data_IF_889118802911
#
_entry.id   IF_889118802911
#
_cell.length_a   1.000
_cell.length_b   1.000
_cell.length_c   1.000
_cell.angle_alpha   90.00
_cell.angle_beta   90.00
_cell.angle_gamma   90.00
#
_symmetry.space_group_name_H-M   'P 1'
#
loop_
_entity.id
_entity.type
_entity.pdbx_description
1 polymer ?
#
# COMPACT_ATOMS: atom_id res chain seq x y z
N UNK A 1 -59.14 29.98 22.72
CA UNK A 1 -58.17 30.05 21.44
C UNK A 1 -56.62 29.89 21.96
N UNK A 2 -56.56 28.84 22.64
CA UNK A 2 -54.91 28.81 23.49
C UNK A 2 -54.00 28.19 22.33
N UNK A 3 -53.16 29.17 22.01
CA UNK A 3 -51.71 29.36 21.06
C UNK A 3 -50.63 28.66 21.96
N UNK A 4 -50.93 27.23 21.27
CA UNK A 4 -49.20 26.10 21.99
C UNK A 4 -48.02 26.99 21.48
N UNK A 5 -47.72 27.71 22.04
CA UNK A 5 -46.12 28.08 21.97
C UNK A 5 -44.98 26.95 21.68
N UNK A 6 -45.19 26.43 20.36
CA UNK A 6 -43.57 25.26 19.76
C UNK A 6 -42.66 25.92 20.66
N UNK A 7 -41.77 24.84 21.26
CA UNK A 7 -40.84 24.96 21.53
C UNK A 7 -39.61 25.16 21.01
N UNK A 8 -38.84 26.02 21.09
CA UNK A 8 -37.50 26.05 19.90
C UNK A 8 -37.07 24.25 19.94
N UNK A 9 -36.54 24.40 18.49
CA UNK A 9 -35.82 22.81 18.57
C UNK A 9 -34.97 23.12 18.80
N UNK A 10 -34.35 22.14 19.83
CA UNK A 10 -32.61 22.41 20.27
C UNK A 10 -31.52 22.82 18.42
N UNK A 11 -30.15 23.76 18.74
CA UNK A 11 -29.40 23.82 18.38
C UNK A 11 -29.52 22.52 17.40
N UNK A 12 -29.10 22.14 16.13
CA UNK A 12 -28.70 21.24 15.29
C UNK A 12 -26.84 21.60 15.39
N UNK A 13 -26.48 20.29 16.39
CA UNK A 13 -25.10 20.56 16.36
C UNK A 13 -24.19 19.69 14.98
N UNK A 14 -23.76 20.51 13.64
CA UNK A 14 -23.56 20.29 12.93
C UNK A 14 -22.66 19.54 12.60
N UNK A 15 -22.13 17.97 12.48
CA UNK A 15 -21.56 17.27 12.64
C UNK A 15 -20.55 17.89 12.34
N UNK A 16 -18.93 17.53 12.36
CA UNK A 16 -17.69 18.21 11.74
C UNK A 16 -17.69 17.08 10.94
N UNK A 17 -16.80 17.70 9.56
CA UNK A 17 -16.50 16.46 8.76
C UNK A 17 -15.85 15.56 8.72
N UNK A 18 -15.03 15.58 9.23
CA UNK A 18 -14.13 14.80 10.17
C UNK A 18 -14.96 13.27 11.30
N UNK A 19 -15.74 13.94 12.03
CA UNK A 19 -16.54 13.46 12.75
C UNK A 19 -17.52 12.40 11.62
N UNK A 20 -18.24 12.96 10.72
CA UNK A 20 -18.87 12.40 9.97
C UNK A 20 -18.27 11.59 9.54
N UNK A 21 -16.65 11.11 8.65
CA UNK A 21 -15.89 10.53 8.38
C UNK A 21 -15.69 9.55 9.37
N UNK A 22 -15.36 9.30 10.44
CA UNK A 22 -15.27 8.91 11.53
C UNK A 22 -16.18 7.75 11.73
N UNK A 23 -17.54 8.45 11.52
CA UNK A 23 -18.53 7.64 12.21
C UNK A 23 -19.06 6.59 10.74
N UNK A 24 -18.83 7.35 9.80
CA UNK A 24 -19.31 6.47 8.34
C UNK A 24 -18.32 5.02 7.79
N UNK A 25 -16.99 5.63 8.45
CA UNK A 25 -16.04 4.78 8.64
C UNK A 25 -16.49 3.09 9.33
N UNK A 26 -16.89 3.89 10.62
CA UNK A 26 -16.76 2.88 11.49
C UNK A 26 -17.89 1.60 11.63
N UNK A 27 -19.42 2.55 10.85
CA UNK A 27 -20.19 1.42 10.70
C UNK A 27 -20.17 0.44 9.74
N UNK A 28 -19.40 -0.16 8.74
CA UNK A 28 -18.92 -1.24 8.21
C UNK A 28 -18.17 -2.11 9.32
N UNK A 29 -18.41 -3.07 10.06
CA UNK A 29 -18.21 -4.03 10.72
C UNK A 29 -17.01 -4.31 10.23
N UNK A 30 -16.96 -5.02 8.88
CA UNK A 30 -15.98 -5.69 7.78
C UNK A 30 -14.65 -4.62 7.66
N UNK A 31 -15.06 -3.31 7.41
CA UNK A 31 -13.64 -2.49 7.29
C UNK A 31 -13.26 -2.26 8.65
N UNK A 32 -14.01 -2.34 9.99
CA UNK A 32 -12.95 -2.01 10.97
C UNK A 32 -12.37 -3.55 11.37
N UNK A 33 -13.09 -4.63 10.88
CA UNK A 33 -11.90 -5.76 11.18
C UNK A 33 -10.73 -5.73 10.54
N UNK A 34 -10.58 -5.14 9.15
CA UNK A 34 -10.11 -4.81 8.12
C UNK A 34 -8.62 -3.97 8.86
N UNK A 35 -9.06 -3.09 9.15
CA UNK A 35 -8.55 -2.10 10.18
C UNK A 35 -7.75 -2.46 11.18
N UNK A 36 -7.85 -3.06 12.10
CA UNK A 36 -7.56 -3.49 13.75
C UNK A 36 -6.89 -4.62 13.04
N UNK A 37 -6.68 -5.32 11.61
CA UNK A 37 -5.84 -6.28 11.46
C UNK A 37 -4.88 -5.69 10.84
N UNK A 38 -5.08 -4.94 10.32
CA UNK A 38 -4.14 -3.85 9.27
C UNK A 38 -2.83 -3.13 9.97
N UNK A 39 -3.54 -2.90 11.43
CA UNK A 39 -2.88 -2.18 12.55
C UNK A 39 -1.82 -2.98 13.19
N UNK A 40 -2.73 -4.25 13.56
CA UNK A 40 -1.47 -5.69 13.80
C UNK A 40 -0.73 -5.90 13.61
N UNK A 41 -0.94 -5.84 11.76
CA UNK A 41 0.26 -6.32 11.13
C UNK A 41 1.15 -5.22 10.92
N UNK A 42 0.74 -3.97 10.90
CA UNK A 42 1.84 -2.28 11.04
C UNK A 42 2.59 -2.70 12.76
N UNK A 43 1.96 -2.60 13.25
CA UNK A 43 2.63 -3.20 14.73
C UNK A 43 3.71 -4.01 14.81
N UNK A 44 3.29 -5.11 14.02
CA UNK A 44 3.94 -6.13 14.09
C UNK A 44 5.20 -6.23 13.40
N UNK A 45 4.86 -5.72 12.64
CA UNK A 45 6.39 -5.30 11.52
C UNK A 45 7.41 -4.02 11.89
N UNK A 46 6.39 -2.99 12.37
CA UNK A 46 7.50 -1.69 13.27
C UNK A 46 8.08 -2.66 14.61
N UNK A 47 7.28 -2.99 15.14
CA UNK A 47 8.41 -3.80 16.35
C UNK A 47 8.83 -5.30 15.82
N UNK A 48 9.18 -5.70 15.35
CA UNK A 48 9.65 -7.06 14.13
C UNK A 48 11.01 -7.57 15.27
N UNK A 49 12.16 -6.29 15.53
CA UNK A 49 13.20 -6.48 16.27
C UNK A 49 12.88 -6.79 18.03
N UNK A 50 11.64 -6.13 18.32
CA UNK A 50 11.54 -6.53 19.65
C UNK A 50 10.50 -7.76 20.12
N UNK A 51 9.23 -8.29 19.15
CA UNK A 51 8.71 -9.49 19.27
C UNK A 51 9.29 -10.62 18.69
N UNK A 52 10.30 -10.70 17.93
CA UNK A 52 11.02 -11.71 17.08
C UNK A 52 11.52 -12.83 18.21
N UNK A 53 11.58 -13.98 18.31
CA UNK A 53 12.17 -14.73 18.92
C UNK A 53 13.61 -14.76 18.32
N UNK A 54 13.92 -14.42 17.08
CA UNK A 54 15.20 -14.31 16.60
C UNK A 54 15.58 -13.49 14.71
N UNK A 55 16.86 -13.08 15.33
CA UNK A 55 17.27 -12.37 14.21
C UNK A 55 17.39 -12.68 12.76
N UNK A 56 16.31 -12.84 11.65
CA UNK A 56 16.71 -13.61 10.57
C UNK A 56 17.43 -12.93 9.87
N UNK A 57 18.11 -12.31 10.09
CA UNK A 57 19.79 -11.23 9.40
C UNK A 57 20.86 -11.62 9.85
N UNK A 58 20.78 -12.39 11.18
CA UNK A 58 21.64 -12.03 11.82
C UNK A 58 22.67 -14.08 11.30
N UNK A 59 23.09 -14.01 10.19
CA UNK A 59 23.70 -15.88 9.72
C UNK A 59 24.63 -16.25 10.97
N UNK A 60 25.07 -15.69 11.83
CA UNK A 60 26.54 -16.00 12.81
C UNK A 60 24.88 -16.54 13.80
N UNK A 61 23.97 -16.32 14.01
CA UNK A 61 22.93 -17.11 15.34
C UNK A 61 21.88 -18.07 14.92
N UNK A 62 22.51 -18.65 12.98
CA UNK A 62 21.36 -19.57 12.38
C UNK A 62 22.23 -20.94 12.75
N UNK A 63 21.57 -21.70 13.23
CA UNK A 63 22.27 -23.75 12.80
C UNK A 63 21.86 -23.91 11.61
N UNK A 64 22.17 -24.84 11.26
CA UNK A 64 22.02 -25.61 9.79
C UNK A 64 21.56 -26.69 10.59
N UNK A 65 21.75 -27.41 11.39
CA UNK A 65 21.28 -28.46 12.27
C UNK A 65 19.58 -27.90 12.54
N UNK A 66 19.78 -26.72 12.65
CA UNK A 66 17.70 -26.18 12.83
C UNK A 66 16.80 -26.09 11.26
N UNK A 67 17.61 -26.56 10.05
CA UNK A 67 17.30 -26.88 9.41
C UNK A 67 15.83 -27.79 8.93
N UNK A 68 14.61 -26.90 8.33
CA UNK A 68 13.37 -27.66 8.04
C UNK A 68 13.11 -28.49 8.75
N UNK A 69 12.81 -28.10 10.61
CA UNK A 69 12.50 -28.30 11.28
C UNK A 69 11.03 -28.19 11.55
N UNK A 70 10.43 -29.07 12.11
CA UNK A 70 8.27 -28.99 12.11
C UNK A 70 7.72 -27.92 13.30
N UNK A 71 6.69 -27.13 12.69
CA UNK A 71 6.39 -26.23 13.63
C UNK A 71 6.26 -27.12 15.53
N UNK A 72 6.33 -26.41 16.01
CA UNK A 72 6.33 -27.06 17.56
C UNK A 72 7.56 -27.74 17.88
N UNK A 73 8.94 -27.63 17.16
CA UNK A 73 10.16 -28.47 17.19
C UNK A 73 10.92 -27.59 18.26
N UNK A 74 11.68 -28.45 19.01
CA UNK A 74 13.00 -27.28 19.86
C UNK A 74 14.46 -27.19 18.66
N UNK A 75 14.92 -26.09 19.36
CA UNK A 75 16.55 -26.25 18.37
C UNK A 75 17.19 -26.64 19.02
N UNK A 76 18.03 -27.44 18.25
CA UNK A 76 19.30 -28.17 18.14
C UNK A 76 20.22 -28.04 20.14
N UNK A 77 20.38 -26.45 20.47
CA UNK A 77 20.94 -26.02 21.75
C UNK A 77 19.82 -26.06 22.90
N UNK A 78 18.79 -26.99 22.30
CA UNK A 78 17.37 -27.06 23.45
C UNK A 78 16.82 -25.31 23.97
N UNK A 79 17.50 -24.32 22.98
CA UNK A 79 16.70 -22.75 24.00
C UNK A 79 15.53 -22.18 23.72
N UNK A 80 15.34 -22.26 21.57
CA UNK A 80 14.36 -21.85 21.48
C UNK A 80 13.32 -22.76 20.54
N UNK A 81 11.80 -22.79 20.82
CA UNK A 81 11.06 -23.38 19.92
C UNK A 81 10.32 -22.34 19.23
N UNK A 82 10.59 -23.16 18.31
CA UNK A 82 10.09 -22.41 16.65
C UNK A 82 8.70 -22.80 16.33
N UNK A 83 7.31 -22.20 17.00
CA UNK A 83 6.18 -22.21 16.67
C UNK A 83 5.56 -22.90 15.35
N UNK A 84 6.36 -22.06 13.99
CA UNK A 84 5.98 -22.09 13.04
C UNK A 84 6.99 -23.01 11.64
N UNK A 85 7.96 -23.81 13.12
CA UNK A 85 9.12 -24.11 12.04
C UNK A 85 10.17 -23.25 11.99
N UNK A 86 11.23 -24.00 11.04
CA UNK A 86 11.94 -23.45 10.23
C UNK A 86 12.17 -23.49 9.23
N UNK A 87 12.87 -22.21 8.01
CA UNK A 87 13.14 -22.75 6.90
C UNK A 87 14.45 -23.64 6.40
N UNK A 88 14.98 -23.47 5.62
CA UNK A 88 16.02 -24.12 5.06
C UNK A 88 17.38 -23.43 5.19
N UNK A 89 17.50 -22.49 5.91
CA UNK A 89 18.75 -21.80 6.65
C UNK A 89 18.38 -22.14 8.14
N UNK A 90 17.94 -22.68 8.59
CA UNK A 90 17.24 -22.76 10.47
C UNK A 90 17.15 -21.62 10.35
N UNK A 91 16.44 -20.75 10.33
CA UNK A 91 15.42 -19.81 10.27
C UNK A 91 14.50 -19.92 10.62
N UNK A 92 13.87 -19.31 12.36
CA UNK A 92 12.75 -19.37 12.60
C UNK A 92 11.59 -18.54 11.90
N UNK A 93 10.40 -19.24 11.10
CA UNK A 93 9.35 -19.10 10.39
C UNK A 93 8.68 -17.91 11.10
N UNK A 94 8.30 -18.05 12.24
CA UNK A 94 7.88 -16.64 12.79
C UNK A 94 8.32 -15.40 12.59
N UNK A 95 9.88 -15.79 13.22
CA UNK A 95 10.50 -14.19 12.70
C UNK A 95 10.85 -13.93 11.49
N UNK A 96 11.05 -14.65 10.44
CA UNK A 96 11.16 -14.64 9.05
C UNK A 96 9.88 -13.94 8.27
N UNK A 97 8.86 -14.62 9.12
CA UNK A 97 7.74 -13.59 8.29
C UNK A 97 7.37 -12.44 8.90
N UNK A 98 7.62 -12.37 10.28
CA UNK A 98 7.53 -10.62 10.87
C UNK A 98 8.30 -9.42 10.08
N UNK A 99 9.55 -10.00 9.75
CA UNK A 99 10.70 -8.87 9.34
C UNK A 99 10.27 -9.36 7.69
N UNK A 100 9.62 -10.13 7.04
CA UNK A 100 9.28 -9.82 5.70
C UNK A 100 8.12 -9.16 5.70
N UNK A 101 7.34 -9.13 6.64
CA UNK A 101 5.96 -7.84 6.57
C UNK A 101 6.54 -6.85 7.13
N UNK A 102 7.56 -6.79 7.56
CA UNK A 102 8.22 -5.14 7.34
C UNK A 102 8.79 -4.70 6.31
N UNK A 103 9.43 -5.11 5.47
CA UNK A 103 10.19 -5.37 3.86
C UNK A 103 9.19 -5.03 3.38
N UNK A 104 8.11 -6.49 3.08
CA UNK A 104 6.98 -5.78 2.16
C UNK A 104 5.84 -4.50 2.30
N UNK A 105 5.48 -4.10 3.84
CA UNK A 105 5.25 -2.86 3.83
C UNK A 105 6.02 -1.76 3.31
N UNK A 106 7.22 -1.70 3.85
CA UNK A 106 8.26 -0.79 3.43
C UNK A 106 8.50 -0.35 1.90
N UNK A 107 8.80 -1.47 1.58
CA UNK A 107 8.19 -1.34 -0.33
C UNK A 107 7.07 -1.21 -0.78
N UNK A 108 6.41 -1.51 -0.03
CA UNK A 108 4.77 -0.70 -0.60
C UNK A 108 4.61 0.51 -0.55
N UNK A 109 4.51 0.52 1.05
CA UNK A 109 4.09 2.18 1.62
C UNK A 109 5.56 3.09 0.44
N UNK A 110 6.78 3.03 0.19
CA UNK A 110 7.68 4.16 0.09
C UNK A 110 7.57 4.06 -1.72
N UNK A 111 7.11 3.20 -2.43
CA UNK A 111 6.93 3.12 -3.84
C UNK A 111 5.69 3.45 -4.21
N UNK A 112 4.62 3.39 -3.24
CA UNK A 112 3.51 4.38 -3.75
C UNK A 112 3.39 5.80 -3.29
N UNK A 113 4.09 6.40 -2.05
CA UNK A 113 4.35 7.54 -1.56
C UNK A 113 5.52 8.13 -2.65
N UNK A 114 6.40 7.91 -3.09
CA UNK A 114 7.03 8.60 -4.13
C UNK A 114 6.16 8.54 -5.71
N UNK A 115 5.68 7.46 -6.24
CA UNK A 115 4.68 7.42 -7.28
C UNK A 115 3.78 8.15 -7.15
N UNK A 116 3.50 8.61 -5.96
CA UNK A 116 2.11 9.32 -5.69
C UNK A 116 2.50 10.93 -6.23
N UNK A 117 3.91 11.66 -5.01
CA UNK A 117 4.42 12.58 -5.41
C UNK A 117 4.39 13.17 -6.65
N UNK A 118 5.00 11.58 -7.31
CA UNK A 118 5.82 12.31 -8.78
C UNK A 118 4.59 12.57 -9.88
N UNK A 119 3.35 11.23 -9.50
CA UNK A 119 2.25 11.60 -10.89
C UNK A 119 1.12 12.48 -10.48
N UNK A 120 0.94 12.87 -8.86
CA UNK A 120 -0.06 14.12 -8.62
C UNK A 120 0.85 15.49 -9.44
N UNK A 121 1.74 15.34 -8.93
CA UNK A 121 2.57 16.56 -9.54
C UNK A 121 2.62 16.50 -11.26
N UNK A 122 2.61 15.69 -11.88
CA UNK A 122 2.53 15.69 -13.29
C UNK A 122 1.36 15.62 -13.84
N UNK A 123 0.19 15.51 -12.88
CA UNK A 123 -1.72 14.84 -13.15
C UNK A 123 -1.94 16.54 -13.48
N UNK A 124 -1.56 17.02 -11.86
CA UNK A 124 -1.76 18.28 -11.52
C UNK A 124 -1.40 19.43 -12.80
N UNK A 125 -0.26 19.48 -13.21
CA UNK A 125 0.49 20.23 -13.72
C UNK A 125 -0.28 19.96 -15.54
N UNK A 126 -0.39 18.98 -15.88
CA UNK A 126 -1.01 18.82 -17.04
C UNK A 126 -2.38 19.27 -17.25
N UNK A 127 -2.99 18.85 -15.84
CA UNK A 127 -4.28 19.31 -16.32
C UNK A 127 -4.63 20.77 -15.81
N UNK A 128 -3.74 21.54 -15.47
CA UNK A 128 -3.75 22.60 -15.22
C UNK A 128 -3.39 23.66 -16.59
N UNK A 129 -2.07 23.36 -16.97
CA UNK A 129 -1.45 23.76 -18.36
C UNK A 129 -2.05 24.04 -19.84
N UNK A 130 -2.66 22.00 -20.02
CA UNK A 130 -3.42 21.74 -20.95
C UNK A 130 -2.74 22.02 -21.98
N UNK A 131 -3.49 21.96 -23.43
CA UNK A 131 -2.56 21.76 -24.77
C UNK A 131 -1.87 20.52 -25.02
N UNK A 132 -0.56 21.03 -25.91
CA UNK A 132 0.89 20.14 -25.93
C UNK A 132 1.58 19.79 -24.38
N UNK A 133 1.54 20.35 -23.31
CA UNK A 133 2.77 19.70 -22.35
C UNK A 133 1.30 18.96 -22.06
N UNK A 134 0.00 18.84 -21.64
CA UNK A 134 -0.82 18.21 -21.29
C UNK A 134 -0.84 16.27 -21.96
N UNK A 135 -1.10 16.92 -23.27
CA UNK A 135 -0.88 15.58 -24.48
C UNK A 135 0.56 14.80 -24.59
N UNK A 136 1.85 15.93 -24.20
CA UNK A 136 2.76 14.94 -23.85
C UNK A 136 2.84 14.30 -22.74
N UNK A 137 3.06 14.57 -21.40
CA UNK A 137 2.67 14.00 -20.46
C UNK A 137 1.78 12.53 -20.54
N UNK A 138 0.36 13.05 -20.95
CA UNK A 138 -0.47 11.33 -21.25
C UNK A 138 -0.27 10.68 -21.85
N UNK A 139 0.43 11.03 -23.38
CA UNK A 139 0.94 10.27 -24.27
C UNK A 139 2.07 9.03 -23.55
N UNK A 140 2.97 9.72 -22.71
CA UNK A 140 4.03 8.71 -22.13
C UNK A 140 3.10 7.87 -20.54
N UNK A 141 1.86 8.79 -20.44
CA UNK A 141 1.36 7.46 -19.25
C UNK A 141 0.60 6.71 -19.67
N UNK A 142 0.17 6.93 -21.08
CA UNK A 142 -0.87 6.07 -22.10
C UNK A 142 -0.06 4.88 -22.44
N UNK A 143 1.15 4.74 -23.10
CA UNK A 143 2.32 3.87 -23.58
C UNK A 143 2.50 3.01 -22.40
N UNK A 144 2.87 3.47 -21.18
CA UNK A 144 3.43 3.00 -20.27
C UNK A 144 2.20 2.39 -19.52
N UNK A 145 0.73 2.96 -19.92
CA UNK A 145 -0.09 1.89 -19.28
C UNK A 145 -0.48 0.70 -19.84
N UNK A 146 -0.16 0.72 -21.07
CA UNK A 146 -0.40 -0.18 -22.34
C UNK A 146 0.23 -1.48 -22.18
N UNK A 147 1.53 -1.31 -20.96
CA UNK A 147 1.82 -2.74 -21.06
C UNK A 147 1.85 -3.17 -19.69
N UNK A 148 1.57 -4.63 -19.34
CA UNK A 148 1.55 -5.30 -18.04
C UNK A 148 2.44 -4.83 -17.39
N UNK A 149 2.29 -4.55 -15.68
CA UNK A 149 3.00 -3.74 -15.15
C UNK A 149 4.07 -5.02 -14.48
N UNK A 150 4.26 -5.76 -14.23
CA UNK A 150 4.83 -6.92 -13.88
C UNK A 150 6.22 -7.25 -15.05
N UNK A 151 5.81 -7.09 -16.66
CA UNK A 151 7.13 -7.01 -17.36
C UNK A 151 7.68 -5.68 -17.56
N UNK A 152 7.19 -4.14 -17.30
CA UNK A 152 8.00 -3.61 -16.82
C UNK A 152 9.25 -3.73 -15.71
N UNK A 153 8.32 -4.59 -14.79
CA UNK A 153 9.32 -4.01 -13.51
C UNK A 153 10.07 -5.66 -13.72
N UNK A 154 9.93 -6.62 -14.20
CA UNK A 154 10.84 -7.59 -14.57
C UNK A 154 12.21 -7.03 -15.79
N UNK A 155 12.15 -6.34 -16.41
CA UNK A 155 12.99 -5.54 -17.46
C UNK A 155 13.96 -4.70 -16.71
N UNK A 156 13.16 -3.77 -15.82
CA UNK A 156 13.86 -3.21 -15.01
C UNK A 156 15.22 -3.78 -13.66
N UNK A 157 14.07 -4.59 -13.15
CA UNK A 157 15.40 -5.10 -11.79
C UNK A 157 16.11 -6.16 -12.70
N UNK A 158 15.71 -6.84 -14.15
CA UNK A 158 16.88 -7.55 -14.88
C UNK A 158 18.12 -6.75 -15.31
N UNK A 159 17.92 -5.30 -15.70
CA UNK A 159 18.88 -4.52 -15.95
C UNK A 159 19.67 -3.93 -14.45
N UNK A 160 18.64 -3.63 -13.93
CA UNK A 160 19.42 -3.12 -12.49
C UNK A 160 19.50 -3.84 -11.03
N UNK A 161 19.68 -5.62 -11.45
CA UNK A 161 20.01 -6.22 -10.33
C UNK A 161 18.88 -6.26 -9.09
N UNK A 162 19.40 -7.22 -7.86
CA UNK A 162 18.07 -7.49 -7.11
C UNK A 162 18.52 -6.34 -5.36
N UNK A 163 17.52 -5.80 -5.09
CA UNK A 163 17.52 -5.15 -4.08
C UNK A 163 16.69 -4.28 -3.53
N UNK A 164 16.38 -3.89 -2.47
CA UNK A 164 15.22 -3.15 -1.67
C UNK A 164 14.84 -1.92 -2.54
N UNK A 165 16.11 -1.06 -2.95
CA UNK A 165 16.11 0.18 -3.78
C UNK A 165 15.49 0.10 -5.14
N UNK A 166 16.06 -0.57 -5.91
CA UNK A 166 15.53 -1.22 -7.01
C UNK A 166 14.13 -1.73 -7.29
N UNK A 167 13.52 -2.70 -6.44
CA UNK A 167 12.13 -2.71 -6.60
C UNK A 167 11.72 -1.71 -5.91
N UNK A 168 11.97 -0.24 -5.14
CA UNK A 168 11.32 0.64 -5.49
C UNK A 168 11.08 1.84 -5.89
N UNK A 169 12.32 1.50 -6.75
CA UNK A 169 12.75 2.45 -7.99
C UNK A 169 11.72 1.59 -9.27
N UNK A 170 11.69 0.29 -9.36
CA UNK A 170 10.88 -0.42 -10.37
C UNK A 170 9.20 -0.30 -10.14
N UNK A 171 8.90 0.18 -9.23
CA UNK A 171 7.30 0.34 -8.75
C UNK A 171 7.07 1.40 -8.89
N UNK A 172 7.95 2.31 -8.29
CA UNK A 172 7.52 3.83 -8.81
C UNK A 172 7.21 3.98 -10.67
N UNK A 173 7.99 3.44 -11.27
CA UNK A 173 8.10 3.75 -12.12
C UNK A 173 6.89 3.11 -13.30
N UNK A 174 6.53 2.00 -12.64
CA UNK A 174 5.09 1.51 -12.81
C UNK A 174 4.03 2.35 -12.40
N UNK A 175 4.36 2.33 -10.69
CA UNK A 175 2.85 3.10 -10.72
C UNK A 175 2.57 4.71 -10.72
N UNK A 176 3.10 5.64 -11.29
CA UNK A 176 3.47 7.00 -11.64
C UNK A 176 1.88 7.15 -12.09
N UNK A 177 2.00 6.63 -13.56
CA UNK A 177 1.31 7.40 -14.29
C UNK A 177 -0.50 6.76 -14.01
N UNK A 178 -0.62 5.69 -13.43
CA UNK A 178 -2.04 6.04 -12.39
C UNK A 178 -2.41 7.12 -11.96
N UNK A 179 -1.60 7.67 -11.29
CA UNK A 179 -1.92 8.55 -10.05
C UNK A 179 -1.72 9.91 -11.13
N UNK A 180 -1.04 9.98 -12.26
CA UNK A 180 -0.97 11.34 -13.17
C UNK A 180 -2.11 11.77 -13.85
N UNK A 181 -2.52 9.93 -14.14
CA UNK A 181 -4.02 10.24 -15.04
C UNK A 181 -5.38 10.69 -14.22
N UNK A 182 -5.12 10.12 -12.73
CA UNK A 182 -6.18 10.61 -11.82
C UNK A 182 -6.31 12.22 -11.80
N UNK A 183 -4.76 11.97 -11.06
CA UNK A 183 -4.77 13.79 -10.73
C UNK A 183 -5.30 14.82 -12.09
N UNK A 184 -5.06 14.40 -13.09
CA UNK A 184 -5.13 15.00 -14.14
C UNK A 184 -6.77 15.17 -14.13
N UNK A 185 -7.19 14.37 -14.31
CA UNK A 185 -8.95 13.80 -14.52
C UNK A 185 -9.37 14.58 -13.18
N UNK A 186 -9.47 14.51 -11.80
CA UNK A 186 -9.38 15.45 -10.96
C UNK A 186 -8.97 17.22 -11.13
N UNK A 187 -8.33 17.04 -11.99
CA UNK A 187 -8.09 19.11 -12.34
C UNK A 187 -8.57 19.17 -13.01
N UNK A 188 -9.00 18.95 -14.10
CA UNK A 188 -9.99 19.27 -15.06
C UNK A 188 -11.20 19.44 -15.03
N UNK A 189 -11.86 18.78 -13.94
CA UNK A 189 -13.18 19.20 -12.95
C UNK A 189 -13.01 20.35 -12.09
N UNK A 190 -11.79 20.19 -11.55
CA UNK A 190 -11.74 21.32 -10.29
C UNK A 190 -11.79 22.66 -10.92
N UNK A 191 -10.60 22.52 -12.24
CA UNK A 191 -10.39 23.93 -13.26
C UNK A 191 -11.89 24.85 -13.66
N UNK A 192 -12.57 24.06 -13.59
CA UNK A 192 -14.09 24.35 -14.11
C UNK A 192 -15.00 24.79 -13.32
N UNK A 193 -14.63 24.81 -11.81
CA UNK A 193 -15.48 25.28 -10.65
C UNK A 193 -15.29 27.27 -10.66
N UNK A 194 -16.30 27.77 -10.17
CA UNK A 194 -16.19 29.15 -10.22
C UNK A 194 -15.41 29.73 -9.07
N UNK A 195 -14.93 29.32 -8.01
CA UNK A 195 -13.81 29.56 -7.26
C UNK A 195 -12.53 29.58 -8.35
N UNK A 196 -12.09 28.55 -9.04
CA UNK A 196 -10.99 28.70 -9.73
C UNK A 196 -11.05 29.90 -10.72
N UNK A 197 -11.92 29.79 -11.23
CA UNK A 197 -12.33 31.22 -12.16
C UNK A 197 -12.36 32.30 -11.69
N UNK A 198 -12.59 32.88 -10.23
CA UNK A 198 -12.28 33.82 -9.53
C UNK A 198 -11.19 34.09 -9.41
N UNK A 199 -10.25 33.05 -8.86
CA UNK A 199 -8.91 33.15 -8.29
C UNK A 199 -8.03 33.45 -9.87
N UNK A 200 -8.24 32.60 -11.44
CA UNK A 200 -7.61 33.37 -12.16
C UNK A 200 -8.20 34.94 -11.96
N UNK A 201 -9.16 35.16 -12.10
CA UNK A 201 -9.90 36.45 -12.32
C UNK A 201 -9.07 37.40 -11.48
N UNK A 202 -9.00 36.95 -10.29
CA UNK A 202 -8.27 38.06 -9.67
C UNK A 202 -6.40 38.01 -9.58
N UNK A 203 -6.04 37.55 -10.52
CA UNK A 203 -4.70 37.47 -10.95
C UNK A 203 -3.83 36.48 -10.04
N UNK A 204 -4.26 35.51 -9.42
CA UNK A 204 -3.17 34.59 -8.95
C UNK A 204 -2.73 33.87 -9.39
N UNK A 205 -1.39 33.61 -8.92
CA UNK A 205 0.27 32.93 -9.96
C UNK A 205 -0.80 31.38 -10.34
N UNK A 206 -0.15 31.19 -10.70
CA UNK A 206 -0.62 29.43 -11.38
C UNK A 206 -0.24 28.69 -10.14
N UNK A 207 1.11 28.75 -9.57
CA UNK A 207 1.50 27.64 -8.45
C UNK A 207 0.33 27.75 -7.28
N UNK A 208 0.07 29.30 -7.13
CA UNK A 208 -0.97 29.57 -5.92
C UNK A 208 -2.31 28.93 -6.16
N UNK A 209 -3.08 28.67 -7.37
CA UNK A 209 -3.79 28.07 -8.09
C UNK A 209 -3.67 26.56 -7.41
N UNK A 210 -2.80 26.13 -8.33
CA UNK A 210 -2.53 24.31 -8.26
C UNK A 210 -2.32 24.02 -6.61
N UNK A 211 -1.62 24.79 -5.91
CA UNK A 211 -1.49 24.01 -4.47
C UNK A 211 -2.47 24.61 -3.50
N UNK A 212 -3.07 25.78 -3.47
CA UNK A 212 -3.68 25.87 -2.63
C UNK A 212 -5.51 26.08 -3.32
N UNK A 213 -5.19 26.00 -4.39
CA UNK A 213 -7.02 25.30 -4.58
C UNK A 213 -7.37 24.21 -5.38
N UNK A 214 -6.46 24.02 -6.72
CA UNK A 214 -6.82 22.40 -6.62
C UNK A 214 -5.78 21.03 -6.21
N UNK A 215 -4.86 21.22 -5.87
CA UNK A 215 -4.59 20.27 -5.32
C UNK A 215 -5.31 19.62 -3.89
N UNK A 216 -5.54 20.60 -2.75
CA UNK A 216 -6.57 19.81 -1.66
C UNK A 216 -8.08 19.38 -2.05
N UNK A 217 -8.55 20.12 -3.28
CA UNK A 217 -9.32 19.15 -3.69
C UNK A 217 -9.22 17.95 -5.01
N UNK A 218 -8.15 17.84 -5.07
CA UNK A 218 -7.86 16.74 -6.03
C UNK A 218 -7.83 15.59 -4.93
N UNK A 219 -7.15 15.58 -3.63
CA UNK A 219 -6.47 14.67 -2.79
C UNK A 219 -7.77 13.38 -2.93
N UNK A 220 -8.91 13.54 -2.12
CA UNK A 220 -9.38 12.30 -2.38
C UNK A 220 -9.71 11.64 -2.85
N UNK A 221 -9.66 11.54 -4.06
CA UNK A 221 -9.75 10.30 -5.44
C UNK A 221 -8.35 9.65 -5.24
N UNK A 222 -7.33 9.91 -4.92
CA UNK A 222 -6.19 10.14 -4.91
C UNK A 222 -5.41 9.27 -3.71
N UNK A 223 -5.84 9.98 -2.36
CA UNK A 223 -5.93 8.30 -1.28
C UNK A 223 -6.36 7.22 -1.25
N UNK A 224 -7.63 7.10 -2.10
CA UNK A 224 -8.38 6.53 -2.35
C UNK A 224 -7.57 5.17 -3.21
N UNK A 225 -7.19 5.81 -4.35
CA UNK A 225 -5.86 5.20 -5.20
C UNK A 225 -4.56 4.40 -4.70
N UNK A 226 -4.17 5.39 -3.62
CA UNK A 226 -2.76 5.17 -2.93
C UNK A 226 -3.22 3.86 -2.28
N UNK A 227 -4.06 3.90 -1.32
CA UNK A 227 -4.09 2.18 -0.50
C UNK A 227 -4.55 1.27 -1.20
N UNK A 228 -5.27 1.42 -2.26
CA UNK A 228 -5.36 0.19 -3.15
C UNK A 228 -4.02 -0.01 -3.81
N UNK A 229 -3.26 0.96 -4.09
CA UNK A 229 -1.68 0.69 -5.35
C UNK A 229 -0.78 0.45 -3.98
N UNK A 230 -0.95 0.71 -3.06
CA UNK A 230 -0.21 -0.31 -1.78
C UNK A 230 -0.33 -1.45 -1.83
N UNK A 231 -1.56 -2.23 -1.48
CA UNK A 231 -1.96 -3.47 -1.91
C UNK A 231 -1.20 -4.04 -3.40
N UNK A 232 -1.53 -3.39 -4.12
CA UNK A 232 -0.70 -3.88 -5.48
C UNK A 232 0.71 -3.56 -5.67
N UNK A 233 1.32 -3.02 -4.84
CA UNK A 233 2.52 -2.61 -4.96
C UNK A 233 3.42 -4.02 -4.16
N UNK A 234 3.05 -4.32 -2.61
CA UNK A 234 3.09 -5.21 -1.82
C UNK A 234 2.93 -6.72 -2.73
N UNK A 235 2.03 -7.10 -3.64
CA UNK A 235 1.50 -8.42 -4.32
C UNK A 235 2.77 -8.39 -5.46
N UNK A 236 2.67 -7.38 -6.14
CA UNK A 236 4.29 -7.40 -7.36
C UNK A 236 5.37 -7.67 -6.49
N UNK A 237 6.10 -6.98 -5.83
CA UNK A 237 6.94 -6.71 -4.98
C UNK A 237 7.12 -8.86 -4.81
N UNK A 238 6.02 -9.26 -4.02
CA UNK A 238 5.99 -10.51 -3.40
C UNK A 238 6.55 -11.53 -5.09
N UNK A 239 5.56 -10.54 -6.12
CA UNK A 239 5.68 -12.09 -7.18
C UNK A 239 7.07 -11.47 -7.66
N UNK A 240 7.61 -10.29 -7.95
CA UNK A 240 8.78 -10.32 -8.82
C UNK A 240 10.25 -11.19 -7.44
N UNK A 241 9.79 -11.40 -6.40
CA UNK A 241 10.97 -11.62 -5.29
C UNK A 241 10.43 -13.48 -5.29
N UNK A 242 9.17 -14.04 -5.72
CA UNK A 242 8.96 -15.22 -6.43
C UNK A 242 9.76 -15.88 -7.08
N UNK A 243 9.79 -15.04 -8.26
CA UNK A 243 10.34 -15.30 -9.44
C UNK A 243 12.01 -15.04 -8.97
N UNK A 244 12.53 -14.52 -8.34
CA UNK A 244 13.94 -14.57 -7.88
C UNK A 244 15.07 -13.78 -8.18
N UNK A 245 13.78 -12.19 -8.75
CA UNK A 245 14.80 -11.26 -9.46
C UNK A 245 14.32 -9.79 -8.36
N UNK A 246 13.46 -10.12 -7.20
CA UNK A 246 13.47 -9.36 -5.84
C UNK A 246 14.43 -9.29 -5.31
N UNK A 247 14.11 -9.58 -4.03
CA UNK A 247 15.47 -9.40 -2.90
C UNK A 247 16.32 -10.31 -2.74
N UNK A 248 17.63 -10.42 -2.49
CA UNK A 248 18.50 -11.09 -2.20
C UNK A 248 17.96 -12.24 -1.00
N UNK A 249 18.70 -13.69 -1.01
CA UNK A 249 18.15 -14.57 -0.23
C UNK A 249 18.73 -14.49 1.35
N UNK A 250 19.33 -13.36 1.48
CA UNK A 250 19.93 -12.63 3.14
C UNK A 250 18.96 -11.83 3.31
N UNK A 251 18.07 -11.11 2.77
CA UNK A 251 17.08 -10.09 3.27
C UNK A 251 15.44 -11.24 3.06
N UNK A 252 14.55 -11.90 4.05
CA UNK A 252 13.66 -12.83 3.74
C UNK A 252 12.09 -11.28 3.32
N UNK A 253 12.21 -11.58 2.19
CA UNK A 253 10.11 -11.09 2.31
C UNK A 253 9.37 -11.88 2.20
N UNK A 254 8.26 -11.65 2.21
CA UNK A 254 7.10 -12.66 2.16
C UNK A 254 7.40 -13.33 1.10
N UNK A 255 7.20 -12.64 -0.01
CA UNK A 255 7.15 -13.42 -1.69
C UNK A 255 8.53 -14.55 -1.52
N UNK A 256 9.69 -13.80 -0.96
CA UNK A 256 10.82 -15.04 -1.47
C UNK A 256 10.85 -15.99 -0.26
N UNK A 257 10.34 -15.92 0.97
CA UNK A 257 9.73 -17.06 1.71
C UNK A 257 9.08 -18.15 1.19
N UNK A 258 7.82 -17.63 0.45
CA UNK A 258 6.87 -18.32 -0.16
C UNK A 258 7.84 -19.20 -1.44
N UNK A 259 8.49 -18.32 -2.29
CA UNK A 259 9.78 -19.36 -3.54
C UNK A 259 10.37 -20.18 -2.24
N UNK A 260 11.27 -20.04 -1.53
CA UNK A 260 12.16 -20.93 -0.81
C UNK A 260 11.30 -22.31 -0.55
N UNK A 261 10.36 -21.90 -0.28
CA UNK A 261 9.33 -22.80 0.55
C UNK A 261 8.37 -23.79 -0.65
N UNK A 262 8.62 -23.40 -1.64
CA UNK A 262 7.59 -23.96 -2.88
C UNK A 262 8.34 -25.52 -3.12
N UNK A 263 9.71 -25.44 -3.55
CA UNK A 263 10.43 -26.77 -3.98
C UNK A 263 10.46 -27.75 -2.54
N UNK A 264 9.74 -27.32 -1.06
CA UNK A 264 9.32 -28.48 -0.58
C UNK A 264 8.16 -28.66 -0.21
N UNK A 265 6.94 -28.33 -1.13
CA UNK A 265 5.72 -28.68 -0.63
C UNK A 265 5.48 -30.22 -0.72
N UNK A 266 5.73 -30.98 -2.13
CA UNK A 266 6.01 -32.36 -2.43
C UNK A 266 6.11 -33.12 -1.38
N UNK A 267 7.28 -32.57 -0.70
CA UNK A 267 7.76 -33.03 0.46
C UNK A 267 7.74 -33.23 1.53
N UNK A 268 6.34 -32.44 2.10
CA UNK A 268 5.16 -32.53 2.94
C UNK A 268 6.11 -31.37 3.95
N UNK A 269 6.90 -30.51 3.83
CA UNK A 269 7.21 -29.41 4.59
C UNK A 269 6.37 -28.06 4.15
N UNK A 270 5.08 -28.03 3.82
CA UNK A 270 3.95 -27.07 4.08
C UNK A 270 4.50 -25.77 4.38
N UNK A 271 5.01 -25.97 6.11
CA UNK A 271 4.72 -24.41 6.54
C UNK A 271 5.80 -23.80 5.67
N UNK A 272 6.98 -23.86 5.30
CA UNK A 272 7.74 -23.15 4.97
C UNK A 272 7.15 -22.04 3.60
N UNK A 273 6.25 -22.73 2.84
CA UNK A 273 5.54 -21.56 1.71
C UNK A 273 4.23 -20.98 2.25
N UNK A 274 3.45 -21.85 3.01
CA UNK A 274 1.93 -21.66 3.75
C UNK A 274 1.87 -20.88 4.72
N UNK A 275 2.32 -20.59 5.26
CA UNK A 275 2.55 -19.82 6.85
C UNK A 275 3.17 -18.34 5.82
N UNK A 276 3.79 -17.97 5.04
CA UNK A 276 4.31 -16.59 4.78
C UNK A 276 3.06 -16.49 3.65
N UNK A 277 2.31 -16.96 2.85
CA UNK A 277 1.67 -17.04 1.76
C UNK A 277 0.26 -16.53 2.23
N UNK A 278 0.08 -17.48 3.68
CA UNK A 278 -1.29 -16.79 4.73
C UNK A 278 -0.81 -15.06 4.95
N UNK A 279 0.72 -14.84 5.75
CA UNK A 279 0.61 -12.97 5.87
C UNK A 279 0.73 -12.32 4.79
N UNK A 280 1.14 -12.84 3.83
CA UNK A 280 0.74 -12.22 2.12
C UNK A 280 -0.81 -11.79 2.32
N UNK A 281 -1.20 -12.87 1.96
CA UNK A 281 -2.94 -13.09 1.94
C UNK A 281 -3.55 -12.23 2.78
N UNK A 282 -3.40 -12.04 4.58
CA UNK A 282 -4.19 -11.17 5.35
C UNK A 282 -3.80 -10.03 5.01
N UNK A 283 -2.07 -9.41 4.78
CA UNK A 283 -1.98 -8.23 4.52
C UNK A 283 -2.64 -7.60 3.55
N UNK A 284 -2.56 -8.08 2.27
CA UNK A 284 -3.32 -7.39 0.88
C UNK A 284 -5.05 -7.32 1.31
N UNK A 285 -5.87 -8.89 2.15
CA UNK A 285 -6.93 -8.02 1.72
C UNK A 285 -7.33 -7.33 3.31
N UNK A 286 -6.59 -7.02 4.11
CA UNK A 286 -6.86 -6.09 5.06
C UNK A 286 -6.24 -4.32 4.27
N UNK A 287 -5.42 -4.61 3.55
CA UNK A 287 -5.51 -3.21 3.09
C UNK A 287 -6.42 -2.72 1.94
N UNK A 288 -6.62 -3.82 1.41
CA UNK A 288 -8.46 -3.68 0.36
C UNK A 288 -9.21 -3.30 1.11
N UNK A 289 -9.36 -3.82 2.44
CA UNK A 289 -10.78 -3.57 3.01
C UNK A 289 -10.74 -2.23 3.61
N UNK A 290 -9.98 -2.26 3.75
CA UNK A 290 -9.48 -0.38 4.20
C UNK A 290 -9.77 0.65 3.25
N UNK A 291 -9.26 0.25 2.02
CA UNK A 291 -9.32 0.72 0.73
C UNK A 291 -10.67 1.30 -0.17
N UNK A 292 -11.31 -0.28 -0.01
CA UNK A 292 -12.77 0.40 -0.18
C UNK A 292 -13.51 0.76 0.54
N UNK A 293 -13.80 0.64 1.79
CA UNK A 293 -14.15 1.77 2.55
C UNK A 293 -14.06 3.17 2.79
N UNK A 294 -12.46 3.23 2.21
CA UNK A 294 -12.26 4.74 2.18
C UNK A 294 -12.64 5.27 1.11
N UNK A 295 -12.57 4.43 0.06
CA UNK A 295 -13.80 4.62 -1.38
C UNK A 295 -15.16 5.01 -0.83
N UNK A 296 -15.49 4.42 -0.67
CA UNK A 296 -16.96 4.74 -0.35
C UNK A 296 -17.28 5.95 1.00
N UNK A 297 -16.92 6.31 1.78
CA UNK A 297 -16.58 7.34 2.53
C UNK A 297 -16.22 8.46 2.02
N UNK A 298 -15.48 8.79 1.10
CA UNK A 298 -14.93 9.79 0.29
C UNK A 298 -15.58 10.15 -1.08
N UNK A 299 -16.72 9.04 -1.43
CA UNK A 299 -17.21 9.54 -2.41
C UNK A 299 -18.51 9.96 -2.31
N UNK A 300 -18.58 11.48 -2.44
CA UNK A 300 -19.82 12.37 -2.36
C UNK A 300 -20.77 11.90 -2.85
N UNK A 301 -21.21 11.30 -4.41
CA UNK A 301 -22.46 10.71 -4.57
C UNK A 301 -23.26 9.46 -3.94
N UNK A 302 -22.30 9.36 -3.09
CA UNK A 302 -23.43 8.22 -1.92
C UNK A 302 -23.33 9.24 -0.44
N UNK A 303 -23.72 9.91 -0.67
CA UNK A 303 -23.43 10.97 0.52
C UNK A 303 -25.20 11.73 0.63
N UNK A 304 -25.36 11.97 -0.78
CA UNK A 304 -26.86 12.04 -0.66
C UNK A 304 -28.04 11.55 -0.77
N UNK A 305 -28.02 10.10 -0.46
CA UNK A 305 -29.17 9.26 0.08
C UNK A 305 -30.02 9.56 1.19
#
# INVERSE_FOLDING_TARGET
>A
MTTTLQKPAAPFKADTPFRRFTRQFFESKIATAGLVLLVLILLAALFAPWISPQNPYDLSNLDVMDSRLEPGQMSADGKLRFLMGTDEQGRDMLSAIIYGLRISVMVGVSSTVIALVIGLTLGLFAGYAGGKIESLIMRIADIQLSFPPILIALILLALSGQGVGKIIIALVAVQWAYYARTARSAALVERKKEYVEAAIGLGLSPARIILRHLLPNCLPPLIVIAALQVASAISLEATLSFLGLGLPVTEPSLGLLIANGFQYLLSGKYWISFFPGIALLVTVVSINLVADQLRDVLNPRLQTQ
#
